data_IF_578560700845
#
_entry.id   IF_578560700845
#
_cell.length_a   1.000
_cell.length_b   1.000
_cell.length_c   1.000
_cell.angle_alpha   90.00
_cell.angle_beta   90.00
_cell.angle_gamma   90.00
#
_symmetry.space_group_name_H-M   'P 1'
#
loop_
_entity.id
_entity.type
_entity.pdbx_description
1 polymer ?
#
# COMPACT_ATOMS: atom_id res chain seq x y z
N UNK A 1 -2.86 -3.68 4.64
CA UNK A 1 -2.15 -4.47 4.17
C UNK A 1 -1.65 -5.48 3.21
N UNK A 2 -0.20 -5.68 2.69
CA UNK A 2 -0.45 -6.34 0.83
C UNK A 2 0.91 -7.47 1.53
N UNK A 3 0.66 -8.73 1.21
CA UNK A 3 1.16 -10.00 1.52
C UNK A 3 1.67 -10.90 0.12
N UNK A 4 1.60 -10.20 -0.97
CA UNK A 4 2.03 -11.01 -2.04
C UNK A 4 3.49 -11.48 -2.40
N UNK A 5 3.99 -10.78 -1.83
CA UNK A 5 5.49 -11.92 -1.71
C UNK A 5 5.41 -13.35 -1.13
N UNK A 6 5.26 -13.30 -0.49
CA UNK A 6 4.36 -14.41 0.21
C UNK A 6 3.38 -15.62 -0.47
N UNK A 7 2.15 -14.62 -0.30
CA UNK A 7 0.95 -15.46 -0.75
C UNK A 7 0.64 -15.11 -2.16
N UNK A 8 1.23 -15.13 -3.25
CA UNK A 8 1.11 -14.86 -4.79
C UNK A 8 -0.41 -15.53 -4.87
N UNK A 9 -1.09 -14.60 -5.87
CA UNK A 9 -2.17 -15.10 -6.01
C UNK A 9 -3.93 -15.38 -4.83
N UNK A 10 -3.13 -15.30 -3.73
CA UNK A 10 -4.28 -14.82 -2.47
C UNK A 10 -3.98 -13.74 -1.96
N UNK A 11 -3.13 -13.21 -1.59
CA UNK A 11 -2.95 -11.96 -1.12
C UNK A 11 -2.60 -10.66 -2.25
N UNK A 12 -3.44 -9.72 -2.31
CA UNK A 12 -3.20 -8.42 -3.22
C UNK A 12 -1.91 -8.03 -2.78
N UNK A 13 -1.30 -7.37 -4.03
CA UNK A 13 -0.26 -6.71 -3.50
C UNK A 13 -0.69 -5.01 -3.74
N UNK A 14 0.38 -4.24 -3.39
CA UNK A 14 -0.30 -2.96 -4.38
C UNK A 14 -0.78 -1.99 -5.73
N UNK A 15 0.08 -2.82 -6.61
CA UNK A 15 -0.59 -3.17 -7.79
C UNK A 15 -2.00 -3.49 -8.38
N UNK A 16 -2.44 -4.35 -7.03
CA UNK A 16 -3.75 -4.62 -7.44
C UNK A 16 -4.88 -3.94 -7.09
N UNK A 17 -4.43 -2.89 -6.04
CA UNK A 17 -4.92 -1.68 -5.67
C UNK A 17 -5.16 -0.35 -6.65
N UNK A 18 -3.92 -0.50 -7.10
CA UNK A 18 -3.19 1.21 -7.54
C UNK A 18 -2.39 0.17 -8.76
N UNK A 19 -3.06 -0.02 -9.81
CA UNK A 19 -2.75 -0.49 -11.29
C UNK A 19 -1.54 -0.27 -12.06
N UNK A 20 -1.44 1.69 -12.17
CA UNK A 20 -1.16 2.44 -12.76
C UNK A 20 -0.38 2.99 -11.57
N UNK A 21 0.52 4.09 -11.75
CA UNK A 21 1.03 4.79 -10.60
C UNK A 21 0.09 6.47 -11.30
N UNK A 22 -0.27 7.07 -10.53
CA UNK A 22 -0.70 8.57 -11.01
C UNK A 22 -0.04 9.39 -11.79
N UNK A 23 -0.27 9.97 -12.37
CA UNK A 23 0.43 11.27 -13.35
C UNK A 23 1.09 11.95 -12.26
N UNK A 24 2.51 12.59 -12.87
CA UNK A 24 3.39 13.52 -11.95
C UNK A 24 2.75 14.47 -11.10
N UNK A 25 1.70 15.18 -12.44
CA UNK A 25 0.89 16.49 -11.60
C UNK A 25 -0.13 15.81 -10.36
N UNK A 26 -0.69 14.84 -10.21
CA UNK A 26 -1.14 14.14 -9.25
C UNK A 26 -0.73 14.13 -8.17
N UNK A 27 0.96 13.81 -7.85
CA UNK A 27 1.65 13.93 -6.63
C UNK A 27 2.53 15.24 -6.31
N UNK A 28 1.66 16.03 -5.52
CA UNK A 28 2.16 17.22 -5.01
C UNK A 28 2.97 16.34 -3.72
N UNK A 29 3.73 17.28 -3.58
CA UNK A 29 4.78 17.06 -2.29
C UNK A 29 4.42 17.38 -1.17
N UNK A 30 4.34 16.31 0.21
CA UNK A 30 3.90 17.26 1.41
C UNK A 30 4.00 18.49 1.67
N UNK A 31 4.92 19.22 0.90
CA UNK A 31 4.91 20.43 1.68
C UNK A 31 4.20 21.76 0.71
N UNK A 32 3.76 21.15 -0.86
CA UNK A 32 2.20 21.42 -1.46
C UNK A 32 1.11 21.35 -0.85
N UNK A 33 0.72 20.52 -0.48
CA UNK A 33 -0.65 19.90 -0.10
C UNK A 33 -0.47 19.95 1.47
N UNK A 34 -0.30 20.26 2.31
CA UNK A 34 0.22 20.20 3.79
C UNK A 34 -0.58 19.02 4.29
N UNK A 35 0.24 18.53 5.61
CA UNK A 35 -0.11 17.35 6.37
C UNK A 35 -0.50 17.88 7.83
N UNK A 36 -1.43 17.11 8.50
CA UNK A 36 -1.46 17.62 9.84
C UNK A 36 -0.09 16.57 10.46
N UNK A 37 0.85 16.85 11.12
CA UNK A 37 2.10 16.70 11.88
C UNK A 37 2.22 15.36 12.60
N UNK A 38 0.89 15.40 13.39
CA UNK A 38 0.39 14.09 13.70
C UNK A 38 0.16 12.27 13.48
N UNK A 39 -0.43 13.16 11.91
CA UNK A 39 -0.39 11.73 10.84
C UNK A 39 0.32 10.86 10.60
N UNK A 40 2.18 11.25 9.91
CA UNK A 40 3.00 10.57 9.73
C UNK A 40 3.65 9.54 11.31
N UNK A 41 3.11 10.17 12.57
CA UNK A 41 3.34 9.20 13.63
C UNK A 41 2.11 8.35 13.98
N UNK A 42 0.97 8.72 13.88
CA UNK A 42 -0.08 7.70 13.71
C UNK A 42 0.14 6.36 12.78
N UNK A 43 0.10 6.89 11.75
CA UNK A 43 0.68 5.96 10.17
C UNK A 43 1.57 4.93 10.83
N UNK A 44 2.78 5.92 11.32
CA UNK A 44 3.82 4.43 11.42
C UNK A 44 3.63 3.64 13.07
N UNK A 45 3.22 4.03 13.41
CA UNK A 45 2.48 3.14 14.72
C UNK A 45 1.77 1.88 14.37
N UNK A 46 0.87 2.04 14.04
CA UNK A 46 -0.26 1.36 12.96
C UNK A 46 0.85 0.28 12.32
N UNK A 47 1.30 1.25 11.42
CA UNK A 47 2.42 -0.10 10.66
C UNK A 47 3.56 -0.57 11.49
N UNK A 48 4.09 -0.09 12.72
CA UNK A 48 4.62 -0.85 13.52
C UNK A 48 3.88 -2.08 14.09
N UNK A 49 2.94 -1.82 14.75
CA UNK A 49 1.65 -2.62 15.33
C UNK A 49 1.38 -3.84 14.26
N UNK A 50 1.31 -3.59 13.17
CA UNK A 50 0.93 -5.24 11.76
C UNK A 50 2.50 -5.48 11.76
N UNK A 51 3.67 -5.34 11.66
CA UNK A 51 4.89 -5.73 11.78
C UNK A 51 5.02 -6.25 12.77
N UNK A 52 4.89 -6.34 14.04
CA UNK A 52 4.96 -6.82 15.25
C UNK A 52 3.68 -8.24 15.13
N UNK A 53 2.69 -8.13 14.42
CA UNK A 53 1.74 -8.74 14.47
C UNK A 53 2.62 -10.22 13.64
N UNK A 54 3.03 -9.99 12.38
CA UNK A 54 3.47 -10.70 11.06
C UNK A 54 4.72 -11.68 11.85
N UNK A 55 5.64 -10.39 12.67
CA UNK A 55 7.06 -11.77 13.01
C UNK A 55 6.49 -12.56 14.57
N UNK A 56 5.43 -12.08 14.93
CA UNK A 56 5.07 -12.77 16.20
C UNK A 56 4.32 -14.15 15.79
N UNK A 57 3.69 -14.07 14.97
CA UNK A 57 2.43 -14.82 14.24
C UNK A 57 1.12 -14.06 15.18
N UNK A 58 0.62 -13.27 15.83
CA UNK A 58 -0.48 -13.16 16.80
C UNK A 58 -1.49 -12.15 16.10
N UNK A 59 -2.78 -12.46 16.72
CA UNK A 59 -4.01 -11.91 15.99
C UNK A 59 -4.28 -11.90 14.69
N UNK A 60 -4.98 -10.96 14.22
CA UNK A 60 -5.48 -11.15 12.51
C UNK A 60 -4.32 -9.68 12.09
N UNK A 61 -3.29 -9.68 10.82
CA UNK A 61 -2.85 -8.87 10.00
C UNK A 61 -3.99 -8.00 9.21
N UNK A 62 -4.00 -6.95 8.88
CA UNK A 62 -4.63 -6.34 8.13
C UNK A 62 -4.48 -6.78 6.38
N UNK A 63 -3.70 -7.73 6.27
CA UNK A 63 -3.11 -8.47 4.83
C UNK A 63 -4.90 -8.66 4.04
N UNK A 64 -4.56 -8.00 2.84
CA UNK A 64 -5.88 -8.02 2.07
C UNK A 64 -6.65 -6.67 2.16
N UNK A 65 -6.52 -6.05 3.65
CA UNK A 65 -7.30 -4.67 3.89
C UNK A 65 -6.44 -3.67 3.61
N UNK A 66 -7.58 -2.56 3.32
CA UNK A 66 -6.65 -1.10 3.42
C UNK A 66 -7.95 -0.96 4.46
N UNK A 67 -6.54 -0.27 5.71
CA UNK A 67 -7.50 0.81 6.70
C UNK A 67 -7.41 1.95 6.06
N UNK A 68 -8.49 2.70 6.01
CA UNK A 68 -8.75 3.84 6.33
C UNK A 68 -8.57 4.88 7.27
N UNK A 69 -8.13 5.61 7.59
CA UNK A 69 -7.89 6.40 9.19
C UNK A 69 -9.00 8.41 8.77
N UNK A 70 -9.48 8.53 8.77
CA UNK A 70 -10.09 10.28 9.14
C UNK A 70 -9.73 10.43 10.54
N UNK A 71 -8.90 10.94 10.02
CA UNK A 71 -8.62 12.01 11.51
C UNK A 71 -9.17 13.30 11.73
N UNK A 72 -9.71 13.98 10.99
CA UNK A 72 -11.21 15.13 11.01
C UNK A 72 -11.78 14.28 12.39
N UNK A 73 -12.33 13.25 11.89
CA UNK A 73 -14.18 12.46 12.10
C UNK A 73 -13.31 11.04 13.05
N UNK A 74 -12.35 10.98 13.43
CA UNK A 74 -11.30 10.27 14.32
C UNK A 74 -12.14 8.65 14.06
N UNK A 75 -12.05 8.18 12.41
CA UNK A 75 -12.98 7.12 12.32
C UNK A 75 -11.83 6.55 11.46
N UNK A 76 -12.05 4.92 11.86
CA UNK A 76 -11.36 3.77 11.12
C UNK A 76 -12.09 3.06 9.91
N UNK A 77 -11.98 2.73 8.68
CA UNK A 77 -12.28 1.78 7.82
C UNK A 77 -11.76 1.16 7.53
N UNK A 78 -12.23 -0.20 7.79
CA UNK A 78 -11.60 -0.82 6.74
C UNK A 78 -12.12 -1.19 5.25
N UNK A 79 -11.67 -1.49 4.34
CA UNK A 79 -11.67 -2.29 2.90
C UNK A 79 -11.16 -3.26 2.67
N UNK A 80 -12.06 -4.44 2.30
CA UNK A 80 -11.20 -5.84 1.52
C UNK A 80 -10.82 -5.43 0.50
N UNK A 81 -9.73 -5.95 -0.06
CA UNK A 81 -9.29 -5.60 -0.88
C UNK A 81 -8.79 -6.99 -1.77
N UNK A 82 -8.98 -7.70 -3.01
CA UNK A 82 -8.69 -8.76 -3.56
C UNK A 82 -7.48 -9.15 -4.71
N UNK A 83 -6.86 -10.09 -4.82
CA UNK A 83 -5.67 -9.97 -5.91
C UNK A 83 -6.44 -10.27 -7.39
N UNK A 84 -5.67 -9.30 -8.09
CA UNK A 84 -5.97 -9.44 -9.37
C UNK A 84 -5.43 -10.30 -9.98
N UNK A 85 -6.36 -11.29 -10.36
CA UNK A 85 -6.02 -12.27 -11.62
C UNK A 85 -5.14 -12.26 -12.72
N UNK A 86 -5.19 -11.01 -13.00
CA UNK A 86 -4.36 -9.99 -13.98
C UNK A 86 -3.31 -9.21 -14.04
N UNK A 87 -2.77 -9.25 -12.03
CA UNK A 87 -2.03 -8.49 -11.91
C UNK A 87 -0.64 -9.00 -12.96
N UNK A 88 0.24 -7.63 -13.41
CA UNK A 88 1.28 -7.66 -13.60
C UNK A 88 2.48 -8.06 -12.95
N UNK A 89 2.05 -8.08 -11.54
CA UNK A 89 3.12 -8.05 -10.50
C UNK A 89 3.18 -9.67 -9.85
N UNK A 90 1.79 -9.57 -9.15
CA UNK A 90 1.63 -10.58 -8.55
C UNK A 90 0.39 -12.15 -8.47
N UNK A 91 0.10 -12.17 -9.94
CA UNK A 91 -1.01 -13.03 -10.79
C UNK A 91 0.36 -14.45 -10.71
N UNK A 92 -0.39 -15.55 -10.19
CA UNK A 92 0.47 -16.74 -10.34
C UNK A 92 0.33 -16.93 -11.68
N UNK A 93 2.16 -17.52 -11.32
CA UNK A 93 2.72 -17.74 -12.40
C UNK A 93 3.40 -16.27 -13.15
N UNK A 94 3.27 -14.97 -13.22
CA UNK A 94 4.19 -14.05 -13.63
C UNK A 94 5.16 -13.59 -12.59
N UNK A 95 6.30 -13.21 -13.69
CA UNK A 95 7.77 -13.36 -13.11
C UNK A 95 8.05 -11.72 -12.69
N UNK A 96 8.61 -11.21 -11.81
CA UNK A 96 8.49 -10.30 -11.36
C UNK A 96 9.19 -9.40 -11.91
N UNK A 97 8.60 -7.92 -12.47
CA UNK A 97 8.58 -7.36 -13.71
C UNK A 97 10.17 -6.70 -13.50
N UNK A 98 10.51 -6.52 -12.51
CA UNK A 98 12.04 -5.59 -11.95
C UNK A 98 11.04 -4.33 -11.00
N UNK A 99 11.79 -3.72 -10.94
CA UNK A 99 11.53 -2.39 -10.12
C UNK A 99 11.35 -1.22 -11.38
N UNK A 100 10.32 -0.29 -10.82
CA UNK A 100 10.26 1.08 -11.68
C UNK A 100 11.46 1.90 -11.68
N UNK A 101 11.88 2.63 -12.07
CA UNK A 101 12.37 3.83 -12.35
C UNK A 101 11.89 4.95 -11.91
N UNK A 102 11.82 5.33 -10.86
CA UNK A 102 11.05 6.14 -10.10
C UNK A 102 11.17 7.49 -10.56
N UNK A 103 12.91 7.59 -10.33
CA UNK A 103 13.79 8.87 -10.67
C UNK A 103 13.39 8.83 -12.72
N UNK A 104 13.53 8.25 -13.44
CA UNK A 104 13.29 8.64 -14.78
C UNK A 104 12.32 8.34 -15.19
N UNK A 105 11.20 7.83 -14.01
CA UNK A 105 9.18 8.38 -14.50
C UNK A 105 9.20 9.63 -14.08
N UNK A 106 9.78 10.13 -12.94
CA UNK A 106 9.26 11.48 -12.31
C UNK A 106 10.20 12.62 -13.22
N UNK A 107 11.13 12.31 -13.93
CA UNK A 107 12.12 13.40 -15.04
C UNK A 107 11.74 13.37 -16.22
N UNK A 108 10.38 12.79 -16.66
CA UNK A 108 10.07 12.49 -17.69
C UNK A 108 8.69 13.75 -18.39
N UNK A 109 8.43 14.61 -17.02
CA UNK A 109 7.30 15.80 -17.10
C UNK A 109 8.08 17.35 -17.48
#
# INVERSE_FOLDING_TARGET
MFDAGRQRGVAPCYRCLFPEPPPPEFAPNCSEAGVLGVLPGLAGVLQATEVLKLLLGIGEPLVGRLLRFDALGMRFRETGIRPDPQCPVCAPGVPFPGYIDYAAFCRGG
#
